data_IF_481305812410
#
_entry.id   IF_481305812410
#
_cell.length_a   1.000
_cell.length_b   1.000
_cell.length_c   1.000
_cell.angle_alpha   90.00
_cell.angle_beta   90.00
_cell.angle_gamma   90.00
#
_symmetry.space_group_name_H-M   'P 1'
#
loop_
_entity.id
_entity.type
_entity.pdbx_description
1 polymer ?
#
# COMPACT_ATOMS: atom_id res chain seq x y z
N UNK A 1 3.99 -16.19 -9.79
CA UNK A 1 2.71 -16.62 -9.71
C UNK A 1 2.68 -16.43 -8.14
N UNK A 2 3.17 -16.85 -7.21
CA UNK A 2 2.63 -16.23 -5.63
C UNK A 2 1.99 -14.46 -5.48
N UNK A 3 3.12 -13.55 -5.97
CA UNK A 3 1.82 -12.58 -6.16
C UNK A 3 1.00 -12.02 -7.28
N UNK A 4 0.57 -12.95 -7.80
CA UNK A 4 -0.14 -12.30 -8.69
C UNK A 4 -1.65 -13.42 -7.97
N UNK A 5 -1.32 -14.61 -7.47
CA UNK A 5 -2.65 -15.14 -6.13
C UNK A 5 -2.61 -14.22 -5.40
N UNK A 6 -1.92 -13.27 -4.68
CA UNK A 6 -2.10 -12.34 -3.51
C UNK A 6 -2.53 -11.23 -4.11
N UNK A 7 -2.93 -10.70 -5.07
CA UNK A 7 -3.28 -9.73 -5.29
C UNK A 7 -4.91 -9.98 -5.80
N UNK A 8 -5.13 -10.99 -6.71
CA UNK A 8 -6.46 -11.44 -7.00
C UNK A 8 -7.01 -11.75 -5.89
N UNK A 9 -6.28 -12.22 -4.41
CA UNK A 9 -6.94 -13.11 -3.46
C UNK A 9 -7.67 -11.43 -2.47
N UNK A 10 -6.57 -10.59 -2.48
CA UNK A 10 -6.76 -9.50 -1.85
C UNK A 10 -8.06 -8.30 -2.81
N UNK A 11 -8.30 -8.39 -3.75
CA UNK A 11 -9.31 -7.55 -4.75
C UNK A 11 -10.25 -8.70 -4.50
N UNK A 12 -10.60 -10.05 -4.26
CA UNK A 12 -11.88 -10.56 -4.22
C UNK A 12 -12.05 -10.37 -2.86
N UNK A 13 -11.19 -10.57 -1.67
CA UNK A 13 -11.79 -9.99 -0.15
C UNK A 13 -12.06 -9.15 0.14
N UNK A 14 -11.26 -7.97 -0.78
CA UNK A 14 -12.02 -6.98 -0.22
C UNK A 14 -13.16 -6.21 -0.77
N UNK A 15 -13.23 -6.65 -2.14
CA UNK A 15 -14.65 -6.46 -2.76
C UNK A 15 -16.25 -6.76 -2.38
N UNK A 16 -15.45 -8.06 -1.77
CA UNK A 16 -16.84 -9.05 -0.97
C UNK A 16 -16.82 -8.21 0.78
N UNK A 17 -15.99 -7.95 1.06
CA UNK A 17 -15.79 -7.18 2.48
C UNK A 17 -16.42 -6.25 2.19
N UNK A 18 -16.54 -5.20 1.20
CA UNK A 18 -17.48 -3.90 1.11
C UNK A 18 -18.78 -3.47 1.15
N UNK A 19 -19.76 -4.99 0.74
CA UNK A 19 -20.76 -5.58 0.25
C UNK A 19 -21.41 -5.44 1.74
N UNK A 20 -20.55 -6.30 2.82
CA UNK A 20 -20.94 -6.58 4.01
C UNK A 20 -20.75 -5.39 5.49
N UNK A 21 -19.64 -5.14 4.99
CA UNK A 21 -18.64 -4.27 6.22
C UNK A 21 -19.14 -2.71 6.32
N UNK A 22 -19.83 -2.43 6.36
CA UNK A 22 -20.44 -0.56 6.84
C UNK A 22 -19.97 -0.42 8.15
N UNK A 23 -19.11 -1.36 9.03
CA UNK A 23 -18.42 -0.72 10.09
C UNK A 23 -17.04 -0.80 10.57
N UNK A 24 -16.27 -1.46 9.04
CA UNK A 24 -15.08 -1.49 8.77
C UNK A 24 -14.68 0.36 8.29
N UNK A 25 -13.89 0.87 9.51
CA UNK A 25 -13.39 2.42 8.57
C UNK A 25 -12.39 1.93 7.48
N UNK A 26 -12.35 2.66 6.97
CA UNK A 26 -10.83 2.18 5.80
C UNK A 26 -9.60 2.53 6.43
N UNK A 27 -9.62 3.64 7.23
CA UNK A 27 -8.90 3.83 7.89
C UNK A 27 -7.83 2.22 8.93
N UNK A 28 -8.68 1.53 9.32
CA UNK A 28 -8.06 0.05 9.64
C UNK A 28 -7.35 -0.39 8.53
N UNK A 29 -8.02 -0.66 7.80
CA UNK A 29 -7.57 -1.49 6.47
C UNK A 29 -5.97 -1.25 6.08
N UNK A 30 -6.20 0.30 5.95
CA UNK A 30 -4.78 0.67 5.55
C UNK A 30 -4.04 0.38 6.50
N UNK A 31 -4.14 0.60 7.56
CA UNK A 31 -3.46 0.25 9.44
C UNK A 31 -2.52 -1.43 8.75
N UNK A 32 -3.67 -1.90 8.91
CA UNK A 32 -3.57 -3.87 8.51
C UNK A 32 -2.83 -3.76 7.37
N UNK A 33 -2.66 -2.93 6.60
CA UNK A 33 -2.14 -3.69 5.20
C UNK A 33 -0.37 -2.83 5.34
N UNK A 34 -0.07 -1.71 5.99
CA UNK A 34 1.12 -0.96 6.27
C UNK A 34 1.91 -1.99 7.07
N UNK A 35 1.07 -2.70 8.16
CA UNK A 35 1.41 -3.43 9.57
C UNK A 35 2.18 -4.91 8.45
N UNK A 36 1.16 -5.16 7.68
CA UNK A 36 1.88 -6.83 7.18
C UNK A 36 3.17 -6.32 6.32
N UNK A 37 2.93 -4.97 5.09
CA UNK A 37 4.05 -4.36 4.94
C UNK A 37 5.53 -4.68 5.68
N UNK A 38 5.65 -4.19 6.92
CA UNK A 38 6.90 -3.80 7.68
C UNK A 38 6.81 -5.34 8.04
N UNK A 39 6.06 -6.70 8.18
CA UNK A 39 6.44 -7.99 8.55
C UNK A 39 7.24 -8.45 7.71
N UNK A 40 6.88 -8.29 6.42
CA UNK A 40 7.38 -8.60 5.52
C UNK A 40 8.46 -8.38 4.92
N UNK A 41 8.74 -7.04 5.11
CA UNK A 41 10.16 -6.40 5.04
C UNK A 41 11.00 -7.05 5.42
N UNK A 42 10.59 -7.27 7.44
CA UNK A 42 11.53 -7.80 8.11
C UNK A 42 11.64 -9.57 7.67
N UNK A 43 10.96 -10.00 7.54
CA UNK A 43 10.64 -11.44 6.94
C UNK A 43 12.06 -11.58 5.58
N UNK A 44 11.91 -10.48 4.62
CA UNK A 44 13.03 -10.49 3.30
C UNK A 44 14.50 -10.09 4.05
N UNK A 45 13.91 -9.03 5.05
CA UNK A 45 16.00 -8.76 5.07
C UNK A 45 16.17 -9.93 6.22
N UNK A 46 15.25 -10.96 6.68
CA UNK A 46 15.83 -12.30 7.21
C UNK A 46 16.41 -13.14 6.17
N UNK A 47 15.47 -13.50 5.50
CA UNK A 47 15.49 -14.27 4.03
C UNK A 47 16.85 -14.22 3.29
N UNK A 48 17.25 -13.12 2.58
CA UNK A 48 17.60 -12.53 1.82
C UNK A 48 18.76 -11.67 2.17
N UNK A 49 20.75 -12.27 1.52
CA UNK A 49 21.85 -11.61 1.66
C UNK A 49 21.39 -10.43 1.41
N UNK A 50 22.50 -9.14 1.51
CA UNK A 50 22.41 -7.81 1.63
C UNK A 50 22.76 -7.67 -0.15
N UNK A 51 23.16 -8.52 -0.49
CA UNK A 51 24.01 -8.35 -2.23
C UNK A 51 23.15 -8.65 -3.36
N UNK A 52 21.63 -9.52 -2.72
CA UNK A 52 21.11 -10.67 -4.20
C UNK A 52 20.15 -9.70 -5.29
N UNK A 53 20.01 -8.08 -4.33
CA UNK A 53 19.89 -7.36 -5.63
C UNK A 53 21.02 -6.68 -6.60
N UNK A 54 22.26 -7.04 -6.35
CA UNK A 54 23.07 -6.05 -6.78
C UNK A 54 24.21 -7.24 -7.76
N UNK A 55 24.29 -8.87 -7.02
CA UNK A 55 24.90 -9.55 -7.89
C UNK A 55 23.90 -11.53 -7.48
N UNK A 56 24.49 -12.21 -8.46
CA UNK A 56 24.27 -13.41 -8.04
C UNK A 56 25.03 -14.38 -6.96
N UNK A 57 24.50 -13.96 -5.67
CA UNK A 57 25.47 -14.65 -4.74
C UNK A 57 25.39 -15.69 -3.95
N UNK A 58 26.27 -16.48 -3.91
CA UNK A 58 25.88 -18.01 -3.06
C UNK A 58 26.03 -17.44 -1.70
N UNK A 59 26.14 -16.46 -1.27
CA UNK A 59 26.44 -15.69 0.29
C UNK A 59 24.27 -16.40 0.97
N UNK A 60 24.89 -17.49 1.89
CA UNK A 60 24.20 -17.41 2.93
C UNK A 60 23.32 -15.87 3.39
N UNK A 61 22.04 -15.88 3.24
CA UNK A 61 20.87 -15.30 4.32
C UNK A 61 21.55 -15.42 5.55
N UNK A 62 20.81 -14.76 6.69
CA UNK A 62 20.83 -15.17 8.18
C UNK A 62 20.59 -16.33 8.98
N UNK A 63 19.26 -16.56 7.43
CA UNK A 63 18.72 -18.27 7.57
C UNK A 63 19.15 -18.67 6.33
N UNK A 64 19.18 -20.12 6.39
CA UNK A 64 19.28 -20.88 5.02
C UNK A 64 18.43 -20.46 3.97
N UNK A 65 18.59 -19.93 2.78
CA UNK A 65 17.44 -19.86 1.83
C UNK A 65 16.16 -20.71 1.39
N UNK A 66 15.15 -20.29 2.30
CA UNK A 66 14.07 -21.10 1.89
C UNK A 66 12.89 -20.41 0.87
N UNK A 67 12.54 -21.27 -0.54
CA UNK A 67 11.75 -20.80 -1.65
C UNK A 67 10.37 -20.30 -1.12
N UNK A 68 9.42 -21.31 0.03
CA UNK A 68 8.76 -21.42 0.62
C UNK A 68 8.38 -20.11 1.53
N UNK A 69 9.46 -19.52 1.96
CA UNK A 69 9.47 -18.52 2.79
C UNK A 69 9.25 -17.12 1.71
N UNK A 70 10.28 -17.32 0.44
CA UNK A 70 10.27 -16.04 -0.10
C UNK A 70 9.13 -16.28 -0.76
N UNK A 71 8.18 -17.40 -1.00
CA UNK A 71 7.03 -17.23 -1.88
C UNK A 71 5.90 -16.67 -1.03
N UNK A 72 5.86 -17.02 0.31
CA UNK A 72 4.98 -16.62 1.23
C UNK A 72 5.05 -15.03 1.21
N UNK A 73 6.89 -14.36 1.74
CA UNK A 73 6.60 -13.27 1.34
C UNK A 73 6.10 -12.22 0.03
N UNK A 74 6.38 -12.64 -0.63
CA UNK A 74 5.78 -12.52 -2.03
C UNK A 74 4.22 -12.37 -2.38
N UNK A 75 3.64 -13.42 -1.93
CA UNK A 75 1.91 -13.44 -1.50
C UNK A 75 1.58 -12.45 -0.72
N UNK A 76 2.06 -12.24 0.26
CA UNK A 76 1.78 -11.19 1.43
C UNK A 76 1.83 -9.87 1.16
N UNK A 77 2.72 -9.52 0.32
CA UNK A 77 3.47 -8.39 -0.28
C UNK A 77 2.34 -7.81 -1.23
N UNK A 78 2.13 -8.55 -1.70
CA UNK A 78 1.09 -8.41 -3.31
C UNK A 78 -0.16 -8.61 -2.64
N UNK A 79 0.04 -9.03 -1.70
CA UNK A 79 -1.87 -8.93 -1.09
C UNK A 79 -2.23 -7.72 -0.21
N UNK A 80 -1.42 -6.99 0.54
CA UNK A 80 -1.11 -6.19 0.96
C UNK A 80 -1.04 -4.54 0.22
N UNK A 81 -0.68 -5.01 -0.91
CA UNK A 81 -0.40 -4.15 -1.95
C UNK A 81 -1.74 -3.39 -2.36
N UNK A 82 -2.25 -4.83 -3.13
CA UNK A 82 -3.37 -4.61 -3.18
C UNK A 82 -4.59 -4.07 -2.42
N UNK A 83 -4.57 -4.28 -1.17
CA UNK A 83 -5.14 -3.94 -0.29
C UNK A 83 -4.98 -2.15 -0.30
N UNK A 84 -3.65 -1.63 0.12
CA UNK A 84 -3.39 -0.14 -0.33
C UNK A 84 -4.17 0.28 -1.50
N UNK A 85 -4.07 -0.06 -2.43
CA UNK A 85 -4.78 0.74 -3.82
C UNK A 85 -5.86 0.52 -3.86
N UNK A 86 -6.98 -0.56 -3.40
CA UNK A 86 -8.06 -0.46 -3.28
C UNK A 86 -8.62 0.49 -2.55
N UNK A 87 -7.87 0.63 -1.54
CA UNK A 87 -8.34 1.76 -0.50
C UNK A 87 -7.90 3.55 -0.46
N UNK A 88 -6.90 3.27 -1.23
CA UNK A 88 -6.98 4.44 -2.05
C UNK A 88 -7.90 5.11 -3.34
N UNK A 89 -8.29 3.95 -4.31
CA UNK A 89 -8.89 4.16 -5.24
C UNK A 89 -10.48 4.32 -4.38
N UNK A 90 -10.99 3.82 -3.61
CA UNK A 90 -11.91 3.75 -3.44
C UNK A 90 -12.06 5.41 -2.52
N UNK A 91 -11.08 5.63 -2.05
CA UNK A 91 -11.56 6.95 -1.61
C UNK A 91 -11.35 8.50 -2.28
N UNK A 92 -10.23 8.25 -3.65
CA UNK A 92 -10.81 8.78 -4.39
C UNK A 92 -12.09 9.37 -5.20
N UNK A 93 -12.61 7.69 -5.38
CA UNK A 93 -14.22 7.62 -5.97
C UNK A 93 -15.01 8.32 -5.11
N UNK A 94 -15.06 8.19 -3.55
CA UNK A 94 -15.87 8.56 -2.78
C UNK A 94 -16.09 10.37 -2.19
N UNK A 95 -14.67 10.93 -2.42
CA UNK A 95 -14.85 12.33 -2.30
C UNK A 95 -14.61 13.53 -3.87
N UNK A 96 -14.18 12.66 -4.67
CA UNK A 96 -14.31 13.55 -5.96
C UNK A 96 -15.05 12.86 -6.86
N UNK A 97 -16.32 12.61 -6.43
CA UNK A 97 -16.99 12.19 -7.43
C UNK A 97 -17.50 12.60 -8.72
N UNK A 98 -17.49 13.92 -9.00
CA UNK A 98 -17.62 14.46 -10.66
C UNK A 98 -16.00 14.41 -10.69
N UNK A 99 -15.16 14.44 -10.43
CA UNK A 99 -13.57 14.57 -10.93
C UNK A 99 -12.67 12.88 -10.54
N UNK A 100 -13.42 12.05 -10.40
CA UNK A 100 -12.55 10.91 -9.89
C UNK A 100 -11.72 10.22 -10.75
N UNK A 101 -11.98 10.31 -12.29
CA UNK A 101 -10.91 9.97 -13.08
C UNK A 101 -10.18 11.04 -13.65
N UNK A 102 -9.88 12.20 -12.98
CA UNK A 102 -8.60 13.44 -13.02
C UNK A 102 -8.21 12.68 -11.28
N UNK A 103 -8.23 12.55 -10.54
CA UNK A 103 -8.08 12.57 -9.15
C UNK A 103 -6.99 11.19 -9.70
N UNK A 104 -7.47 10.42 -10.42
CA UNK A 104 -7.44 8.78 -10.22
C UNK A 104 -6.03 8.65 -11.46
N UNK A 105 -6.17 8.99 -12.37
CA UNK A 105 -5.00 9.91 -13.48
C UNK A 105 -3.71 10.31 -12.26
N UNK A 106 -4.50 11.57 -11.65
CA UNK A 106 -3.21 11.96 -10.82
C UNK A 106 -2.11 11.12 -10.16
N UNK A 107 -2.97 10.21 -9.03
CA UNK A 107 -2.74 9.08 -8.23
C UNK A 107 -1.56 8.16 -9.53
N UNK A 108 -2.29 7.64 -10.55
CA UNK A 108 -1.83 6.44 -11.20
C UNK A 108 -0.12 7.35 -11.72
N UNK A 109 -0.22 8.82 -11.90
CA UNK A 109 0.93 9.55 -12.18
C UNK A 109 1.95 9.39 -11.34
N UNK A 110 2.00 10.04 -10.02
CA UNK A 110 2.75 9.86 -9.05
C UNK A 110 3.64 8.38 -8.82
N UNK A 111 2.36 7.44 -8.79
CA UNK A 111 2.88 6.21 -8.60
C UNK A 111 3.56 5.37 -9.81
N UNK A 112 3.73 5.80 -11.15
CA UNK A 112 4.84 5.31 -12.11
C UNK A 112 5.88 6.22 -12.13
N UNK A 113 5.62 7.88 -11.16
CA UNK A 113 7.03 8.35 -11.54
C UNK A 113 7.82 8.00 -10.55
N UNK A 114 6.79 7.58 -9.25
CA UNK A 114 7.76 7.25 -8.26
C UNK A 114 8.51 5.57 -8.44
N UNK A 115 7.92 4.50 -9.41
CA UNK A 115 8.04 2.84 -9.71
C UNK A 115 9.45 3.37 -10.49
N UNK A 116 9.63 4.33 -11.42
CA UNK A 116 10.42 4.79 -12.18
C UNK A 116 11.44 5.34 -11.95
N UNK A 117 11.08 6.12 -10.57
CA UNK A 117 12.43 6.90 -10.19
C UNK A 117 13.06 5.06 -8.91
N UNK A 118 12.28 4.35 -8.49
CA UNK A 118 12.69 3.11 -7.54
C UNK A 118 13.69 1.82 -8.86
N UNK A 119 13.46 2.24 -9.76
CA UNK A 119 13.90 1.28 -10.82
C UNK A 119 15.55 2.12 -11.23
N UNK A 120 15.49 3.27 -11.07
CA UNK A 120 17.06 4.19 -11.50
C UNK A 120 17.93 3.97 -10.27
N UNK A 121 17.35 3.85 -8.87
CA UNK A 121 18.35 3.89 -8.00
C UNK A 121 18.08 2.37 -7.70
N UNK A 122 17.50 1.80 -8.04
CA UNK A 122 17.18 -0.02 -7.32
C UNK A 122 18.32 -0.74 -8.66
N UNK A 123 19.13 -0.39 -9.38
CA UNK A 123 20.35 -0.62 -9.71
C UNK A 123 22.01 -0.12 -8.83
N UNK A 124 21.68 0.30 -8.08
CA UNK A 124 22.91 0.70 -7.51
C UNK A 124 22.91 0.63 -5.86
N UNK A 125 21.78 0.69 -5.53
CA UNK A 125 21.67 0.38 -3.97
C UNK A 125 21.37 -1.02 -3.13
N UNK A 126 21.93 -1.39 -2.40
CA UNK A 126 22.41 -2.77 -1.38
C UNK A 126 20.38 -2.87 -1.14
N UNK A 127 20.41 -4.35 -0.94
CA UNK A 127 19.07 -4.62 -0.29
C UNK A 127 18.44 -3.91 0.99
N UNK A 128 19.57 -3.62 1.89
CA UNK A 128 18.97 -3.41 3.03
C UNK A 128 18.60 -1.90 3.12
N UNK A 129 19.10 -0.96 1.99
CA UNK A 129 18.62 0.52 1.36
C UNK A 129 17.49 1.06 1.31
N UNK A 130 16.74 -0.49 0.05
CA UNK A 130 15.39 -0.39 -0.79
C UNK A 130 14.81 -0.43 0.38
N UNK A 131 14.76 -1.65 1.66
CA UNK A 131 13.83 -2.04 2.41
C UNK A 131 13.35 -0.86 3.45
N UNK A 132 14.50 -0.20 3.78
CA UNK A 132 14.25 1.37 4.48
C UNK A 132 13.54 2.25 4.00
N UNK A 133 14.09 2.51 2.78
CA UNK A 133 13.04 3.66 1.98
C UNK A 133 11.46 3.39 1.69
N UNK A 134 11.39 1.74 1.51
CA UNK A 134 9.98 1.50 1.57
C UNK A 134 9.79 1.14 2.61
N UNK A 135 10.07 0.90 3.86
CA UNK A 135 9.44 1.14 5.30
C UNK A 135 9.02 2.18 5.65
N UNK A 136 9.98 3.50 5.51
CA UNK A 136 9.90 4.81 5.81
C UNK A 136 8.94 5.18 4.88
N UNK A 137 8.64 4.55 3.53
CA UNK A 137 7.65 5.46 2.44
C UNK A 137 6.36 4.96 2.96
N UNK A 138 5.49 3.71 3.52
CA UNK A 138 4.98 2.74 3.92
C UNK A 138 4.29 3.45 4.96
N UNK A 139 4.89 3.98 6.02
CA UNK A 139 4.59 4.45 7.38
C UNK A 139 4.14 6.31 6.46
N UNK A 140 5.13 6.75 6.34
CA UNK A 140 4.51 8.00 5.21
C UNK A 140 3.11 8.25 4.55
N UNK A 141 2.91 7.43 3.59
CA UNK A 141 2.03 7.28 3.43
C UNK A 141 0.88 6.30 4.26
N UNK A 142 0.76 5.62 5.22
CA UNK A 142 -0.40 5.61 6.30
C UNK A 142 -0.63 6.93 6.51
N UNK A 143 0.11 7.68 7.26
CA UNK A 143 0.15 9.15 8.22
C UNK A 143 -0.66 9.59 6.93
N UNK A 144 -0.43 10.02 5.82
CA UNK A 144 -0.56 10.77 5.17
C UNK A 144 -2.46 10.55 4.33
N UNK A 145 -2.44 9.36 4.59
CA UNK A 145 -4.32 8.28 4.22
C UNK A 145 -4.43 8.69 5.50
N UNK A 146 -4.32 9.00 6.52
CA UNK A 146 -4.96 9.00 7.66
C UNK A 146 -5.53 10.66 7.50
N UNK A 147 -4.80 11.15 7.58
CA UNK A 147 -4.70 12.59 7.77
C UNK A 147 -5.70 13.13 6.91
N UNK A 148 -5.51 13.07 5.39
CA UNK A 148 -6.19 13.31 4.02
C UNK A 148 -7.68 12.80 4.63
N UNK A 149 -8.03 11.23 5.17
CA UNK A 149 -9.09 11.26 5.02
C UNK A 149 -9.90 12.40 6.34
N UNK A 150 -9.11 12.34 7.70
CA UNK A 150 -9.77 13.21 8.67
C UNK A 150 -9.86 14.77 8.04
N UNK A 151 -9.01 15.05 7.00
CA UNK A 151 -9.60 16.18 6.49
C UNK A 151 -10.57 16.35 5.64
N UNK A 152 -11.08 15.47 4.89
CA UNK A 152 -12.00 15.40 3.66
C UNK A 152 -13.33 15.29 4.97
N UNK A 153 -13.58 14.00 5.78
CA UNK A 153 -14.38 14.36 6.76
C UNK A 153 -14.75 15.56 7.37
N UNK A 154 -13.92 16.18 7.73
CA UNK A 154 -14.17 17.68 8.29
C UNK A 154 -14.72 18.39 7.20
N UNK A 155 -14.65 18.56 6.26
CA UNK A 155 -14.78 19.12 5.02
C UNK A 155 -16.70 19.13 5.06
N UNK A 156 -16.64 17.69 4.82
CA UNK A 156 -17.80 16.98 4.46
C UNK A 156 -18.40 17.49 5.86
N UNK A 157 -18.36 17.43 6.83
CA UNK A 157 -19.41 17.62 8.29
C UNK A 157 -19.59 19.62 8.44
N UNK A 158 -18.92 20.15 8.19
CA UNK A 158 -19.33 21.72 7.61
C UNK A 158 -20.13 22.15 6.49
N UNK A 159 -20.07 21.48 5.56
CA UNK A 159 -20.90 21.69 4.01
C UNK A 159 -21.70 21.50 4.22
N UNK A 160 -22.38 20.05 5.70
CA UNK A 160 -23.83 19.76 5.83
C UNK A 160 -24.15 21.00 6.85
N UNK A 161 -23.80 20.94 7.56
CA UNK A 161 -23.89 22.19 8.70
C UNK A 161 -24.32 23.43 8.43
N UNK A 162 -23.36 23.76 7.30
CA UNK A 162 -24.22 24.91 6.52
C UNK A 162 -25.60 24.83 5.47
N UNK A 163 -25.39 23.99 4.76
CA UNK A 163 -26.68 23.60 4.33
C UNK A 163 -27.87 23.24 5.58
N UNK A 164 -27.75 22.73 7.01
CA UNK A 164 -28.81 22.74 7.71
C UNK A 164 -29.01 24.05 8.11
N UNK A 165 -27.86 24.61 8.63
CA UNK A 165 -28.69 26.33 8.98
C UNK A 165 -29.27 27.70 7.60
N UNK A 166 -29.09 26.82 6.71
CA UNK A 166 -29.87 27.60 5.73
C UNK A 166 -31.46 27.08 5.52
N UNK A 167 -31.91 25.83 5.74
CA UNK A 167 -33.08 25.74 5.95
C UNK A 167 -34.34 25.98 7.27
N UNK A 168 -33.52 26.78 7.72
CA UNK A 168 -34.02 27.13 9.14
C UNK A 168 -34.00 28.68 8.31
#
# INVERSE_FOLDING_TARGET
MAQGAGQVISGLFFGLLNSNSRKLKRETIVLLGATIHILVFIAVYINFPQNAPLDKTEDEGLIYPNIAIALTCGFFLAFADACWNTQIFSFLITYFPNQGSQAFALNLFFENLMTSAAFFYGTSFKLKYHLIILSIGAILGCISFVMAEKVQDRSVEQSDKQVSKLEF
#
